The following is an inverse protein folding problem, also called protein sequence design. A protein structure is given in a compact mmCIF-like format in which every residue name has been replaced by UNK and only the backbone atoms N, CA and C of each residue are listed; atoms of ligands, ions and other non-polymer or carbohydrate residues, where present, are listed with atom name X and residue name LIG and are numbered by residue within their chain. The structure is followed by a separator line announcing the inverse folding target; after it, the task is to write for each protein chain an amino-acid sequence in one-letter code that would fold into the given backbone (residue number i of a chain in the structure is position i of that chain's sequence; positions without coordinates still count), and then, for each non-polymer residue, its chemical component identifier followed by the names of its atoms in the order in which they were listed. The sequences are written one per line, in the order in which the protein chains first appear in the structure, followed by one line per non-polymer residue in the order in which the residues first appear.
data_IF_013203542283
#
_entry.id   IF_013203542283
#
_cell.length_a   1.000
_cell.length_b   1.000
_cell.length_c   1.000
_cell.angle_alpha   90.00
_cell.angle_beta   90.00
_cell.angle_gamma   90.00
#
_symmetry.space_group_name_H-M   'P 1'
#
loop_
_entity.id
_entity.type
_entity.pdbx_description
1 polymer ?
#
# COMPACT_ATOMS: atom_id res chain seq x y z
N UNK A 1 -13.33 -16.98 2.17
CA UNK A 1 -12.14 -15.56 2.10
C UNK A 1 -10.98 -16.09 1.45
N UNK A 2 -10.03 -15.66 0.85
CA UNK A 2 -9.11 -15.51 1.10
C UNK A 2 -7.65 -14.51 2.22
N UNK A 3 -7.25 -15.50 2.57
CA UNK A 3 -6.80 -14.93 4.40
C UNK A 3 -5.01 -14.84 4.30
N UNK A 4 -4.90 -13.60 3.96
CA UNK A 4 -3.54 -13.17 4.03
C UNK A 4 -2.43 -13.37 5.71
N UNK A 5 -1.20 -13.31 5.83
CA UNK A 5 -0.56 -12.65 6.68
C UNK A 5 0.33 -11.52 5.93
N UNK A 6 -0.42 -10.17 6.73
CA UNK A 6 0.40 -9.34 5.73
C UNK A 6 1.49 -8.09 6.75
N UNK A 7 2.80 -7.97 6.49
CA UNK A 7 3.83 -7.35 6.84
C UNK A 7 4.24 -6.05 5.84
N UNK A 8 4.32 -4.75 6.43
CA UNK A 8 4.56 -3.72 5.82
C UNK A 8 5.86 -3.26 6.58
N UNK A 9 7.18 -2.73 6.01
CA UNK A 9 8.42 -1.97 6.12
C UNK A 9 9.16 -0.86 5.13
N UNK A 10 9.34 -0.08 5.98
CA UNK A 10 10.25 0.73 4.92
C UNK A 10 11.57 0.30 4.75
N UNK A 11 11.92 0.17 3.47
CA UNK A 11 13.45 -0.25 3.06
C UNK A 11 14.36 1.20 2.68
N UNK A 12 15.39 0.38 3.80
CA UNK A 12 16.48 1.55 3.83
C UNK A 12 17.54 1.47 2.61
N UNK A 13 17.40 0.48 1.71
CA UNK A 13 18.44 -0.05 0.77
C UNK A 13 18.02 -0.37 0.06
N UNK A 14 16.62 -0.74 -1.04
CA UNK A 14 16.27 -0.79 -1.57
C UNK A 14 16.77 -1.85 -3.11
N UNK A 15 18.37 -1.39 -3.56
CA UNK A 15 18.95 -2.01 -4.33
C UNK A 15 19.44 -3.57 -3.55
N UNK A 16 19.70 -3.57 -2.47
CA UNK A 16 20.04 -4.56 -1.84
C UNK A 16 18.80 -5.62 -1.19
N UNK A 17 17.70 -4.95 -1.02
CA UNK A 17 16.69 -5.89 -1.15
C UNK A 17 15.90 -6.79 -2.27
N UNK A 18 16.19 -5.92 -3.33
CA UNK A 18 16.11 -6.24 -4.66
C UNK A 18 16.87 -7.30 -5.50
N UNK A 19 17.75 -7.19 -4.95
CA UNK A 19 18.65 -8.29 -5.32
C UNK A 19 18.48 -9.61 -4.90
N UNK A 20 18.51 -9.60 -2.83
CA UNK A 20 18.06 -10.67 -2.48
C UNK A 20 16.79 -11.64 -2.99
N UNK A 21 15.45 -10.61 -3.03
CA UNK A 21 14.27 -11.35 -3.81
C UNK A 21 14.55 -12.00 -4.89
N UNK A 22 15.18 -11.38 -6.29
CA UNK A 22 15.35 -11.35 -7.62
C UNK A 22 16.21 -13.13 -7.85
N UNK A 23 17.28 -12.99 -6.53
CA UNK A 23 17.61 -14.58 -6.31
C UNK A 23 17.21 -15.50 -5.61
N UNK A 24 15.80 -15.64 -5.16
CA UNK A 24 15.12 -16.21 -4.63
C UNK A 24 13.46 -16.48 -5.44
N UNK A 25 13.45 -15.54 -6.04
CA UNK A 25 11.62 -15.78 -6.74
C UNK A 25 11.75 -16.44 -7.87
N UNK A 26 10.40 -17.38 -7.36
CA UNK A 26 10.17 -18.47 -8.49
C UNK A 26 10.15 -18.34 -9.78
N UNK A 27 9.78 -16.96 -9.91
CA UNK A 27 9.62 -16.22 -11.78
C UNK A 27 9.90 -14.67 -11.55
N UNK A 28 10.29 -14.38 -13.31
CA UNK A 28 9.98 -12.94 -13.20
C UNK A 28 9.64 -12.18 -12.59
N UNK A 29 9.66 -10.61 -12.15
CA UNK A 29 8.96 -10.12 -11.77
C UNK A 29 7.91 -9.62 -12.55
N UNK A 30 6.79 -9.19 -11.42
CA UNK A 30 5.65 -7.82 -12.36
C UNK A 30 5.55 -6.66 -12.13
N UNK A 31 5.96 -5.31 -12.71
CA UNK A 31 5.87 -3.88 -12.64
C UNK A 31 4.45 -3.90 -12.77
N UNK A 32 3.82 -2.89 -11.73
CA UNK A 32 2.51 -2.39 -11.93
C UNK A 32 2.64 -0.77 -11.28
N UNK A 33 1.43 -0.46 -12.15
CA UNK A 33 1.88 1.53 -11.92
C UNK A 33 0.04 1.20 -11.31
N UNK A 34 -0.01 1.94 -9.82
CA UNK A 34 -1.09 1.90 -9.04
C UNK A 34 -1.62 3.13 -8.78
N UNK A 35 -3.19 3.49 -8.88
CA UNK A 35 -3.44 4.40 -8.42
C UNK A 35 -4.41 4.21 -7.53
N UNK A 36 -5.01 4.38 -6.17
CA UNK A 36 -5.25 3.60 -4.76
C UNK A 36 -6.21 5.30 -4.66
N UNK A 37 -7.67 5.31 -5.26
CA UNK A 37 -8.49 6.18 -5.01
C UNK A 37 -9.38 5.57 -3.42
N UNK A 38 -8.84 6.45 -2.31
CA UNK A 38 -9.96 6.01 -0.63
C UNK A 38 -10.98 7.06 -0.74
N UNK A 39 -12.16 6.17 -0.55
CA UNK A 39 -13.46 6.63 -0.12
C UNK A 39 -13.30 6.41 1.39
N UNK A 40 -14.74 7.51 1.79
CA UNK A 40 -15.20 7.73 3.26
C UNK A 40 -15.64 6.55 3.52
N UNK A 41 -15.98 5.47 4.17
CA UNK A 41 -16.60 4.68 4.94
C UNK A 41 -16.68 4.40 6.26
N UNK A 42 -17.82 3.81 6.86
CA UNK A 42 -18.27 3.63 8.54
C UNK A 42 -17.61 2.92 8.81
N UNK A 43 -16.80 1.38 8.50
CA UNK A 43 -15.84 1.01 8.81
C UNK A 43 -15.25 0.29 7.59
N UNK A 44 -13.91 -0.49 7.85
CA UNK A 44 -12.83 -0.97 7.34
C UNK A 44 -12.61 0.19 5.98
N UNK A 45 -11.96 -0.09 4.52
CA UNK A 45 -11.39 0.29 3.91
C UNK A 45 -12.23 0.37 2.44
N UNK A 46 -12.39 1.28 2.01
CA UNK A 46 -12.87 0.79 0.46
C UNK A 46 -11.67 2.06 -0.39
N UNK A 47 -11.32 1.23 -1.32
CA UNK A 47 -10.57 1.82 -2.44
C UNK A 47 -11.12 1.85 -3.87
N UNK A 48 -11.04 2.52 -4.86
CA UNK A 48 -10.84 1.76 -6.55
C UNK A 48 -9.20 2.17 -6.91
N UNK A 49 -9.02 0.87 -6.93
CA UNK A 49 -7.27 0.83 -8.08
C UNK A 49 -7.53 0.71 -8.98
N UNK A 50 -6.40 1.58 -9.76
CA UNK A 50 -6.70 2.00 -11.06
C UNK A 50 -5.53 1.12 -11.67
N UNK A 51 -5.47 0.25 -12.82
CA UNK A 51 -3.84 -0.31 -13.41
C UNK A 51 -4.06 -0.04 -14.27
N UNK A 52 -2.84 0.24 -14.88
CA UNK A 52 -2.61 0.56 -16.48
C UNK A 52 -3.26 -0.17 -17.22
N UNK A 53 -3.86 0.29 -18.81
CA UNK A 53 -4.16 -0.58 -19.80
C UNK A 53 -5.95 -0.04 -19.33
N UNK A 54 -6.72 0.92 -18.60
CA UNK A 54 -7.97 0.36 -18.87
C UNK A 54 -8.20 -0.28 -17.28
N UNK A 55 -7.51 -1.38 -16.48
CA UNK A 55 -8.07 -2.24 -15.83
C UNK A 55 -8.15 -1.31 -14.38
N UNK A 56 -9.03 -1.73 -13.76
CA UNK A 56 -9.35 -1.50 -12.29
C UNK A 56 -10.46 -2.08 -11.10
N UNK A 57 -9.97 -2.28 -10.34
CA UNK A 57 -10.90 -2.79 -9.41
C UNK A 57 -11.39 -2.27 -7.74
N UNK A 58 -12.70 -2.35 -7.57
CA UNK A 58 -13.05 -1.91 -6.35
C UNK A 58 -12.88 -2.89 -5.21
N UNK A 59 -12.07 -2.61 -3.95
CA UNK A 59 -11.39 -3.08 -2.78
C UNK A 59 -12.21 -2.83 -1.78
N UNK A 60 -12.70 -3.52 -1.66
CA UNK A 60 -13.09 -3.42 0.06
C UNK A 60 -12.55 -4.17 1.07
N UNK A 61 -11.60 -3.83 1.94
CA UNK A 61 -11.17 -4.60 2.94
C UNK A 61 -10.99 -4.31 4.47
N UNK A 62 -11.06 -5.11 5.74
CA UNK A 62 -10.96 -5.08 6.96
C UNK A 62 -9.80 -5.40 7.87
N UNK A 63 -8.75 -4.59 8.02
CA UNK A 63 -7.91 -4.92 8.92
C UNK A 63 -7.53 -4.53 10.13
N UNK A 64 -6.96 -4.63 11.55
CA UNK A 64 -6.46 -4.00 11.95
C UNK A 64 -5.15 -3.21 11.91
N UNK A 65 -4.95 -2.09 12.92
CA UNK A 65 -4.02 -0.84 12.46
C UNK A 65 -2.78 -2.00 13.90
N UNK A 66 -1.78 -2.67 12.85
CA UNK A 66 -1.36 -3.07 14.32
C UNK A 66 0.04 -2.92 13.55
N UNK A 67 1.51 -3.08 13.83
CA UNK A 67 2.64 -3.39 13.23
C UNK A 67 3.36 -4.85 12.99
N UNK A 68 2.73 -5.41 13.95
CA UNK A 68 2.96 -7.15 13.78
C UNK A 68 2.11 -7.97 12.48
N UNK A 69 2.72 -8.99 11.93
CA UNK A 69 1.99 -9.73 11.22
C UNK A 69 0.25 -9.57 11.36
N UNK A 70 -0.51 -9.13 10.31
CA UNK A 70 -2.00 -9.05 10.14
C UNK A 70 -2.71 -9.97 9.53
N UNK A 71 -3.62 -10.83 9.89
CA UNK A 71 -4.85 -10.48 9.31
C UNK A 71 -5.51 -9.55 8.31
N UNK A 72 -5.62 -9.79 7.03
CA UNK A 72 -6.72 -9.20 6.52
C UNK A 72 -7.34 -9.92 5.77
N UNK A 73 -8.88 -9.46 5.69
CA UNK A 73 -9.78 -9.93 5.03
C UNK A 73 -10.45 -9.33 3.84
N UNK A 74 -10.31 -9.28 2.85
CA UNK A 74 -10.92 -8.29 1.67
C UNK A 74 -12.00 -9.20 0.50
N UNK A 75 -12.47 -8.18 -0.06
CA UNK A 75 -13.47 -8.32 -1.46
C UNK A 75 -12.78 -7.34 -2.49
N UNK A 76 -12.47 -7.94 -3.46
CA UNK A 76 -12.31 -7.29 -4.97
C UNK A 76 -13.74 -7.71 -5.59
N UNK A 77 -13.83 -6.99 -6.56
CA UNK A 77 -14.54 -6.89 -7.97
C UNK A 77 -14.26 -5.76 -9.17
N UNK A 78 -14.11 -6.25 -10.27
CA UNK A 78 -13.45 -5.46 -11.43
C UNK A 78 -14.58 -4.90 -11.71
N UNK A 79 -13.86 -3.80 -12.23
CA UNK A 79 -14.70 -2.07 -12.60
C UNK A 79 -14.90 -2.14 -14.20
N UNK A 80 -15.58 -2.54 -14.96
CA UNK A 80 -16.00 -1.63 -16.43
C UNK A 80 -15.57 -0.57 -16.71
N UNK A 81 -16.01 0.09 -15.74
CA UNK A 81 -15.99 1.76 -16.18
C UNK A 81 -15.69 2.52 -14.87
N UNK A 82 -14.24 2.29 -15.13
CA UNK A 82 -13.44 3.20 -13.44
C UNK A 82 -13.78 4.73 -13.20
N UNK A 83 -14.07 4.86 -14.36
CA UNK A 83 -14.23 6.94 -14.47
C UNK A 83 -15.65 7.27 -14.25
N UNK A 84 -16.42 6.30 -14.70
CA UNK A 84 -17.82 6.58 -13.91
C UNK A 84 -18.21 6.46 -12.45
N UNK A 85 -17.23 5.16 -12.20
CA UNK A 85 -17.32 4.56 -10.61
C UNK A 85 -16.80 5.75 -9.91
N UNK A 86 -15.78 5.82 -10.15
CA UNK A 86 -14.61 7.34 -9.27
C UNK A 86 -15.50 8.50 -9.30
N UNK A 87 -16.09 8.66 -10.31
CA UNK A 87 -16.84 10.32 -10.01
C UNK A 87 -18.28 9.91 -9.04
N UNK A 88 -18.92 8.94 -9.18
CA UNK A 88 -20.51 8.47 -8.24
C UNK A 88 -19.81 8.15 -7.02
N UNK A 89 -18.61 7.40 -6.57
CA UNK A 89 -18.03 7.44 -5.01
C UNK A 89 -17.63 8.41 -4.96
N UNK A 90 -17.04 9.45 -5.69
CA UNK A 90 -16.57 10.91 -5.00
C UNK A 90 -17.37 11.80 -4.76
N UNK A 91 -18.20 11.60 -4.92
CA UNK A 91 -19.58 12.47 -5.14
C UNK A 91 -20.22 11.87 -3.34
N UNK A 92 -20.27 10.79 -3.75
CA UNK A 92 -21.47 10.36 -2.70
C UNK A 92 -20.67 9.77 -1.22
N UNK A 93 -19.24 9.73 -1.23
CA UNK A 93 -18.52 8.90 -0.02
C UNK A 93 -17.25 10.40 0.30
N UNK A 94 -16.82 11.23 -0.60
CA UNK A 94 -15.57 11.94 -0.74
C UNK A 94 -14.40 11.34 -1.14
N UNK A 95 -13.25 11.84 -1.31
CA UNK A 95 -12.15 11.19 -1.40
C UNK A 95 -11.22 11.62 -0.44
N UNK A 96 -10.83 10.84 0.74
CA UNK A 96 -9.57 11.46 1.66
C UNK A 96 -8.25 11.52 0.95
N UNK A 97 -7.95 10.44 0.25
CA UNK A 97 -7.04 10.60 0.07
C UNK A 97 -6.41 9.56 -1.30
N UNK A 98 -5.42 9.83 -2.16
CA UNK A 98 -5.17 9.35 -2.71
C UNK A 98 -3.99 8.84 -2.79
N UNK A 99 -3.25 7.58 -3.00
CA UNK A 99 -2.18 7.05 -3.57
C UNK A 99 -1.36 6.35 -4.78
N UNK A 100 -0.05 7.36 -5.12
CA UNK A 100 -0.04 6.61 -6.56
C UNK A 100 1.58 5.90 -6.01
N UNK A 101 1.56 4.93 -6.68
CA UNK A 101 2.91 4.17 -6.25
C UNK A 101 3.31 2.95 -7.62
N UNK A 102 4.30 3.16 -7.54
CA UNK A 102 4.83 1.64 -8.83
C UNK A 102 5.53 0.61 -8.05
N UNK A 103 4.56 -0.45 -8.07
CA UNK A 103 4.97 -1.93 -7.36
C UNK A 103 5.59 -3.00 -8.02
N UNK A 104 6.62 -3.54 -7.92
CA UNK A 104 7.00 -4.52 -8.26
C UNK A 104 7.10 -5.82 -7.49
N UNK A 105 6.08 -6.91 -8.34
CA UNK A 105 5.51 -8.25 -7.66
C UNK A 105 6.05 -9.24 -7.53
N UNK A 106 7.15 -9.54 -6.86
CA UNK A 106 7.71 -10.61 -7.08
C UNK A 106 6.94 -12.09 -6.29
N UNK A 107 7.22 -13.39 -6.60
CA UNK A 107 6.89 -14.21 -5.79
C UNK A 107 7.45 -15.44 -5.17
N UNK A 108 7.52 -15.91 -3.95
CA UNK A 108 8.75 -16.79 -3.28
C UNK A 108 7.34 -17.56 -2.29
N UNK A 109 7.60 -18.84 -2.92
CA UNK A 109 6.59 -19.78 -2.69
C UNK A 109 5.02 -19.54 -2.48
N UNK A 110 4.30 -19.59 -1.68
CA UNK A 110 3.24 -18.87 -1.11
C UNK A 110 2.74 -17.45 -1.41
N UNK A 111 3.85 -16.96 -1.03
CA UNK A 111 4.47 -15.28 -0.70
C UNK A 111 4.31 -14.26 -1.81
N UNK A 112 3.56 -13.31 -1.55
CA UNK A 112 3.69 -12.20 -2.79
C UNK A 112 4.31 -10.78 -1.35
N UNK A 113 5.68 -11.09 -3.06
CA UNK A 113 6.98 -9.90 -2.18
C UNK A 113 6.76 -8.95 -3.24
N UNK A 114 5.98 -7.04 -2.38
CA UNK A 114 5.59 -6.50 -3.32
C UNK A 114 7.56 -5.04 -2.48
N UNK A 115 7.97 -4.93 -3.62
CA UNK A 115 8.67 -3.80 -3.73
C UNK A 115 8.16 -2.28 -4.01
N UNK A 116 7.72 -1.80 -3.21
CA UNK A 116 7.04 -0.15 -3.52
C UNK A 116 7.80 0.67 -2.97
N UNK A 117 7.26 1.54 -4.34
CA UNK A 117 7.79 2.97 -4.57
C UNK A 117 6.26 3.92 -4.53
N UNK A 118 6.25 4.46 -3.39
CA UNK A 118 5.13 5.52 -2.92
C UNK A 118 5.20 6.63 -3.15
N UNK A 119 4.43 7.56 -4.06
CA UNK A 119 4.78 8.94 -4.30
C UNK A 119 4.84 9.33 -3.29
N UNK A 120 5.67 10.47 -2.38
CA UNK A 120 5.41 11.29 -1.41
C UNK A 120 5.87 10.50 0.11
N UNK A 121 6.22 9.05 0.03
CA UNK A 121 6.86 8.40 1.04
C UNK A 121 7.55 7.68 0.81
N UNK A 122 8.41 7.20 -0.81
CA UNK A 122 9.47 6.39 -0.81
C UNK A 122 9.53 5.03 -0.61
N UNK A 123 10.41 4.14 -0.06
CA UNK A 123 10.37 2.90 -0.64
C UNK A 123 9.90 1.77 0.81
N UNK A 124 9.37 1.02 0.19
CA UNK A 124 8.74 0.14 0.94
C UNK A 124 9.03 -1.74 0.68
N UNK A 125 8.69 -2.18 1.32
CA UNK A 125 8.85 -4.20 1.57
C UNK A 125 6.93 -3.95 1.49
N UNK A 126 6.56 -4.82 1.47
CA UNK A 126 5.14 -5.92 1.52
C UNK A 126 5.37 -6.62 1.17
N UNK A 127 4.89 -8.09 2.36
CA UNK A 127 4.80 -9.28 2.45
C UNK A 127 3.08 -9.84 2.35
N UNK A 128 2.83 -10.36 1.46
CA UNK A 128 1.29 -10.87 1.89
C UNK A 128 1.91 -12.58 1.70
N UNK A 129 1.72 -13.41 2.71
CA UNK A 129 1.86 -14.59 3.14
C UNK A 129 0.40 -15.01 2.68
N UNK A 130 0.15 -16.02 1.51
CA UNK A 130 -1.52 -16.23 1.31
C UNK A 130 -1.32 -18.04 1.94
N UNK A 131 -2.59 -18.19 2.80
CA UNK A 131 -2.20 -19.16 3.71
C UNK A 131 -3.03 -20.40 3.14
N UNK A 132 -2.65 -21.56 2.84
CA UNK A 132 -2.87 -22.51 2.20
C UNK A 132 -4.32 -22.92 2.76
N UNK A 133 -4.99 -24.14 2.25
CA UNK A 133 -5.79 -24.63 3.02
C UNK A 133 -5.71 -25.38 3.93
N UNK A 134 -5.94 -25.18 5.32
CA UNK A 134 -5.74 -26.14 6.50
C UNK A 134 -4.72 -25.58 7.65
N UNK A 135 -3.73 -24.22 6.70
CA UNK A 135 -2.98 -23.55 7.67
C UNK A 135 -3.60 -22.27 8.23
N UNK A 136 -3.01 -22.51 9.62
CA UNK A 136 -2.87 -21.30 10.61
C UNK A 136 -2.35 -20.14 10.61
N UNK A 137 -2.71 -18.97 11.15
CA UNK A 137 -2.34 -18.16 10.65
C UNK A 137 -0.76 -17.63 11.80
N UNK A 138 -0.43 -18.76 12.86
CA UNK A 138 1.17 -18.97 13.15
C UNK A 138 1.89 -19.11 11.64
N UNK A 139 2.16 -20.18 11.50
CA UNK A 139 2.31 -21.05 10.51
C UNK A 139 3.06 -20.12 9.30
N UNK A 140 1.51 -18.70 8.85
CA UNK A 140 1.81 -17.62 8.11
C UNK A 140 2.74 -16.76 8.51
N UNK A 141 2.74 -16.32 9.54
CA UNK A 141 3.64 -15.96 10.73
C UNK A 141 5.44 -16.23 10.55
N UNK A 142 5.25 -17.72 10.80
CA UNK A 142 6.58 -18.21 10.69
C UNK A 142 7.37 -17.96 9.18
N UNK A 143 6.60 -17.65 8.21
CA UNK A 143 7.20 -17.67 6.65
C UNK A 143 7.35 -16.75 6.65
N UNK A 144 6.56 -15.44 6.95
CA UNK A 144 6.76 -13.89 6.89
C UNK A 144 7.81 -13.19 7.77
N UNK A 145 8.57 -14.02 9.26
CA UNK A 145 9.72 -14.17 9.88
C UNK A 145 10.57 -14.05 9.22
N UNK A 146 10.58 -15.25 8.58
CA UNK A 146 11.92 -16.37 7.87
C UNK A 146 12.08 -15.48 6.62
N UNK A 147 11.29 -14.25 5.99
CA UNK A 147 11.25 -13.70 4.96
C UNK A 147 11.94 -12.58 5.29
N UNK A 148 11.81 -11.87 6.44
CA UNK A 148 11.79 -10.86 6.69
C UNK A 148 13.72 -10.40 7.36
N UNK A 149 13.93 -11.95 8.51
CA UNK A 149 15.24 -11.90 8.20
C UNK A 149 16.43 -12.48 7.26
N UNK A 150 15.87 -12.58 5.96
CA UNK A 150 16.09 -12.88 4.69
C UNK A 150 16.66 -11.39 4.24
N UNK A 151 15.93 -10.44 4.08
CA UNK A 151 15.69 -8.99 3.56
C UNK A 151 16.15 -8.43 4.62
N UNK A 152 16.50 -8.61 5.83
CA UNK A 152 17.25 -7.98 6.78
C UNK A 152 16.37 -6.69 7.30
N UNK A 153 15.23 -6.97 7.18
CA UNK A 153 14.04 -6.02 7.72
C UNK A 153 13.76 -6.27 9.11
N UNK A 154 14.16 -5.32 9.55
CA UNK A 154 13.67 -5.16 11.88
C UNK A 154 12.68 -5.03 11.89
N UNK A 155 12.49 -5.08 13.63
CA UNK A 155 11.19 -5.05 13.89
C UNK A 155 10.53 -3.22 13.87
N UNK A 156 11.73 -2.83 13.82
CA UNK A 156 11.94 -0.78 14.34
C UNK A 156 11.44 -0.57 12.32
N UNK A 157 11.70 -1.62 11.72
CA UNK A 157 10.89 -0.83 10.04
C UNK A 157 10.00 -1.14 9.09
N UNK A 158 9.21 -1.66 10.64
CA UNK A 158 7.57 -2.20 10.31
C UNK A 158 6.76 -0.76 10.36
N UNK A 159 5.92 -0.68 9.97
CA UNK A 159 4.83 0.42 9.26
C UNK A 159 3.81 -0.64 9.87
N UNK A 160 2.57 0.07 11.23
CA UNK A 160 1.17 -0.08 11.21
C UNK A 160 0.43 0.28 10.37
N UNK A 161 0.67 1.47 9.29
CA UNK A 161 -0.57 2.38 9.12
C UNK A 161 -0.22 2.16 7.39
N UNK A 162 -1.39 2.20 7.04
CA UNK A 162 -1.72 1.95 5.51
C UNK A 162 -1.56 3.57 4.86
N UNK A 163 -0.74 3.53 3.92
CA UNK A 163 -0.25 4.65 2.82
C UNK A 163 -1.05 5.97 2.79
N UNK A 164 -2.09 5.40 2.97
CA UNK A 164 -3.13 6.90 2.75
C UNK A 164 -3.30 8.03 4.04
N UNK A 165 -2.83 6.77 5.02
CA UNK A 165 -2.74 7.31 6.67
C UNK A 165 -1.13 7.99 6.42
N UNK A 166 -0.33 7.18 6.36
CA UNK A 166 1.17 8.29 6.16
C UNK A 166 0.79 9.41 5.04
N UNK A 167 0.62 9.50 3.94
CA UNK A 167 0.43 10.54 3.18
C UNK A 167 -0.40 11.31 3.84
N UNK A 168 -1.52 11.41 4.45
CA UNK A 168 -2.10 12.16 5.28
C UNK A 168 -1.99 13.04 6.66
N UNK A 169 -0.93 12.08 7.22
CA UNK A 169 0.15 12.96 8.72
C UNK A 169 0.98 13.61 7.58
N UNK A 170 1.68 13.37 6.89
CA UNK A 170 3.08 14.25 6.32
C UNK A 170 2.31 15.33 5.56
N UNK A 171 1.54 15.57 5.45
CA UNK A 171 0.38 17.00 4.38
C UNK A 171 0.02 17.54 5.82
N UNK A 172 0.00 17.13 7.09
CA UNK A 172 -0.58 18.24 7.98
C UNK A 172 0.84 18.53 8.64
N UNK A 173 2.03 18.14 8.31
CA UNK A 173 3.50 18.20 9.07
C UNK A 173 4.28 19.50 8.27
N UNK A 174 3.16 19.68 7.18
CA UNK A 174 4.15 21.02 6.27
C UNK A 174 3.05 21.81 6.04
N UNK A 175 3.11 22.73 6.92
CA UNK A 175 2.28 23.97 6.69
C UNK A 175 2.86 24.87 5.90
N UNK A 176 1.50 25.06 5.04
CA UNK A 176 1.24 25.93 4.19
C UNK A 176 2.61 27.63 4.21
N UNK A 177 3.35 27.56 3.84
CA UNK A 177 4.16 28.60 3.70
C UNK A 177 3.41 29.91 3.03
N UNK A 178 2.84 30.62 4.01
CA UNK A 178 1.88 31.68 3.73
C UNK A 178 2.91 32.90 3.33
N UNK A 179 2.89 33.03 1.93
CA UNK A 179 3.35 34.24 1.06
C UNK A 179 2.94 35.21 2.01
N UNK A 180 4.32 35.89 2.32
CA UNK A 180 3.70 37.58 3.19
C UNK A 180 2.59 38.48 1.35
N UNK A 181 1.78 38.55 2.26
CA UNK A 181 0.49 40.04 1.22
C UNK A 181 1.64 40.93 1.09
N UNK A 182 1.19 41.26 -0.20
CA UNK A 182 2.37 42.43 -0.94
C UNK A 182 1.96 43.55 -0.28
N UNK A 183 2.96 44.79 -0.07
CA UNK A 183 2.60 45.75 1.18
C UNK A 183 2.04 46.69 -0.44
N UNK A 184 0.57 47.67 0.57
CA UNK A 184 0.52 48.40 -0.35
C UNK A 184 0.88 49.50 -0.39
N UNK A 185 0.91 50.31 -2.23
CA UNK A 185 1.77 51.61 -2.21
C UNK A 185 1.67 52.89 -1.70
N UNK A 186 2.80 53.25 -1.16
CA UNK A 186 2.88 54.60 -0.41
C UNK A 186 2.41 55.68 -1.31
N UNK A 187 1.70 56.31 -0.94
CA UNK A 187 0.26 57.70 -1.77
C UNK A 187 1.75 58.54 -1.63
N UNK A 188 2.38 59.10 -2.76
CA UNK A 188 3.37 60.34 -2.77
C UNK A 188 2.53 61.49 -3.30
#
# INVERSE_FOLDING_TARGET
MPTNIEIKARLADPPKTRAIVEAISDRPPLTLHQRDTFFRCSHGRLKLREMGQGQAELIFYSRPDSAAAKQSDYEITAVADPESLLSVLSRALGVPQTVVKTRVLYLVGQTRVHLDTVDGLGDFLELEVVLRPGQNSAEGQAIAADLMQRFGIRDTDLCSTAYADMLSAAQVETPATLSPLPTPPSDS
#
